data_IF_761812946232
#
_entry.id   IF_761812946232
#
_cell.length_a   1.000
_cell.length_b   1.000
_cell.length_c   1.000
_cell.angle_alpha   90.00
_cell.angle_beta   90.00
_cell.angle_gamma   90.00
#
_symmetry.space_group_name_H-M   'P 1'
#
loop_
_entity.id
_entity.type
_entity.pdbx_description
1 polymer ?
#
# COMPACT_ATOMS: atom_id res chain seq x y z
N UNK A 1 -51.13 -26.90 22.83
CA UNK A 1 -49.54 -25.95 23.46
C UNK A 1 -48.58 -25.42 22.19
N UNK A 2 -48.30 -24.56 21.39
CA UNK A 2 -47.27 -24.41 20.55
C UNK A 2 -46.05 -24.17 21.16
N UNK A 3 -45.20 -24.90 20.39
CA UNK A 3 -43.56 -24.70 20.65
C UNK A 3 -43.31 -23.40 20.54
N UNK A 4 -42.63 -22.84 21.99
CA UNK A 4 -41.53 -21.67 22.18
C UNK A 4 -40.57 -22.04 21.36
N UNK A 5 -40.64 -21.57 20.19
CA UNK A 5 -38.82 -21.28 19.05
C UNK A 5 -38.69 -19.96 19.32
N UNK A 6 -37.66 -19.57 20.09
CA UNK A 6 -36.78 -18.11 20.39
C UNK A 6 -36.27 -17.94 19.32
N UNK A 7 -36.48 -16.74 18.61
CA UNK A 7 -34.91 -16.55 17.29
C UNK A 7 -34.35 -15.85 18.24
N UNK A 8 -33.15 -16.42 18.23
CA UNK A 8 -31.94 -15.38 19.15
C UNK A 8 -31.60 -14.75 18.08
N UNK A 9 -31.72 -13.24 18.64
CA UNK A 9 -31.31 -11.73 18.80
C UNK A 9 -30.50 -11.66 18.91
N UNK A 10 -29.26 -11.90 17.99
CA UNK A 10 -27.95 -11.66 18.52
C UNK A 10 -27.84 -10.06 17.69
N UNK A 11 -26.89 -9.21 18.68
CA UNK A 11 -26.56 -7.90 17.89
C UNK A 11 -25.76 -8.05 16.96
N UNK A 12 -25.72 -6.92 16.26
CA UNK A 12 -24.43 -6.85 15.39
C UNK A 12 -23.13 -7.09 15.84
N UNK A 13 -23.00 -6.26 16.97
CA UNK A 13 -21.55 -6.55 17.81
C UNK A 13 -21.24 -8.13 17.78
N UNK A 14 -22.03 -9.37 18.08
CA UNK A 14 -21.97 -10.44 18.71
C UNK A 14 -21.76 -11.16 16.97
N UNK A 15 -22.46 -10.91 16.18
CA UNK A 15 -22.09 -11.09 15.06
C UNK A 15 -21.26 -11.37 14.17
N UNK A 16 -20.35 -10.00 14.64
CA UNK A 16 -19.40 -9.68 14.21
C UNK A 16 -18.16 -9.79 14.57
N UNK A 17 -18.34 -10.35 16.50
CA UNK A 17 -17.36 -11.09 16.82
C UNK A 17 -17.05 -12.45 16.51
N UNK A 18 -18.52 -13.17 16.32
CA UNK A 18 -18.61 -14.20 15.76
C UNK A 18 -17.73 -14.91 14.22
N UNK A 19 -17.96 -13.72 13.48
CA UNK A 19 -17.78 -13.57 11.67
C UNK A 19 -15.75 -13.57 12.02
N UNK A 20 -15.67 -12.72 12.92
CA UNK A 20 -13.96 -12.95 13.49
C UNK A 20 -13.26 -14.46 13.73
N UNK A 21 -13.90 -14.61 15.02
CA UNK A 21 -13.56 -15.97 15.37
C UNK A 21 -13.96 -17.33 14.48
N UNK A 22 -14.63 -17.05 13.86
CA UNK A 22 -14.66 -18.53 12.64
C UNK A 22 -14.00 -18.33 11.63
N UNK A 23 -13.61 -16.65 10.83
CA UNK A 23 -12.72 -16.55 9.81
C UNK A 23 -10.69 -16.82 10.60
N UNK A 24 -10.87 -16.56 11.62
CA UNK A 24 -9.30 -17.02 12.84
C UNK A 24 -8.83 -18.79 12.20
N UNK A 25 -10.21 -19.73 12.65
CA UNK A 25 -10.26 -20.40 12.77
C UNK A 25 -10.58 -21.28 11.59
N UNK A 26 -10.92 -20.77 10.67
CA UNK A 26 -11.18 -20.98 8.83
C UNK A 26 -12.60 -22.78 9.35
N UNK A 27 -13.61 -21.82 10.18
CA UNK A 27 -14.79 -22.69 10.67
C UNK A 27 -15.61 -22.00 9.33
N UNK A 28 -15.95 -22.79 8.55
CA UNK A 28 -16.57 -22.19 7.17
C UNK A 28 -18.25 -22.85 7.67
N UNK A 29 -18.39 -23.05 8.08
CA UNK A 29 -19.96 -22.80 8.43
C UNK A 29 -20.85 -22.06 9.70
N UNK A 30 -19.33 -21.66 10.63
CA UNK A 30 -20.05 -20.66 11.43
C UNK A 30 -19.60 -19.37 10.61
N UNK A 31 -18.91 -19.26 9.98
CA UNK A 31 -18.87 -18.50 8.77
C UNK A 31 -20.10 -17.97 7.81
N UNK A 32 -20.69 -19.26 7.59
CA UNK A 32 -21.74 -19.48 6.76
C UNK A 32 -23.21 -18.48 7.63
N UNK A 33 -23.37 -19.41 8.61
CA UNK A 33 -24.62 -19.27 9.55
C UNK A 33 -24.33 -17.96 10.70
N UNK A 34 -23.36 -17.00 10.49
CA UNK A 34 -23.06 -16.13 10.96
C UNK A 34 -23.50 -14.81 10.23
N UNK A 35 -22.87 -15.13 8.67
CA UNK A 35 -23.85 -14.15 7.64
C UNK A 35 -25.03 -14.18 7.34
N UNK A 36 -26.06 -15.75 7.22
CA UNK A 36 -26.96 -15.42 7.59
C UNK A 36 -27.88 -14.79 8.45
N UNK A 37 -27.56 -14.54 9.41
CA UNK A 37 -28.10 -13.69 10.58
C UNK A 37 -27.81 -11.91 10.68
N UNK A 38 -26.67 -11.61 9.27
CA UNK A 38 -26.82 -10.66 9.20
C UNK A 38 -27.55 -10.13 8.56
N UNK A 39 -28.24 -8.85 8.56
CA UNK A 39 -29.59 -8.01 8.46
C UNK A 39 -29.25 -7.21 7.91
N UNK A 40 -29.97 -6.48 7.00
CA UNK A 40 -29.04 -5.59 5.90
C UNK A 40 -30.03 -4.18 6.46
N UNK A 41 -30.74 -4.38 7.56
CA UNK A 41 -31.29 -3.31 7.78
C UNK A 41 -30.79 -2.41 8.17
N UNK A 42 -29.82 -2.45 8.97
CA UNK A 42 -28.84 -1.64 9.77
C UNK A 42 -28.51 -0.30 8.82
N UNK A 43 -29.31 0.70 9.36
CA UNK A 43 -28.91 2.08 8.52
C UNK A 43 -27.30 2.61 8.24
N UNK A 44 -26.46 2.53 7.52
CA UNK A 44 -25.62 3.16 7.26
C UNK A 44 -24.68 2.31 6.04
N UNK A 45 -25.34 1.70 5.57
CA UNK A 45 -24.53 1.00 4.32
C UNK A 45 -24.69 0.72 2.96
N UNK A 46 -25.16 1.97 2.21
CA UNK A 46 -25.77 2.04 1.27
C UNK A 46 -24.89 1.03 -0.12
N UNK A 47 -23.69 0.40 0.43
CA UNK A 47 -22.07 0.01 -0.21
C UNK A 47 -22.99 -1.60 -0.86
N UNK A 48 -23.73 -2.35 -0.04
CA UNK A 48 -23.44 -3.78 -0.41
C UNK A 48 -24.76 -3.65 -2.10
N UNK A 49 -24.26 -3.61 -2.88
CA UNK A 49 -24.97 -4.08 -3.92
C UNK A 49 -25.39 -6.03 -4.85
N UNK A 50 -26.42 -5.99 -4.59
CA UNK A 50 -26.55 -7.32 -4.73
C UNK A 50 -26.48 -8.06 -6.54
N UNK A 51 -25.91 -7.15 -7.30
CA UNK A 51 -25.99 -7.45 -8.58
C UNK A 51 -24.04 -8.12 -8.58
N UNK A 52 -23.07 -7.83 -8.04
CA UNK A 52 -21.67 -8.64 -8.41
C UNK A 52 -21.75 -9.69 -8.02
N UNK A 53 -23.04 -10.69 -7.13
CA UNK A 53 -22.37 -12.46 -7.13
C UNK A 53 -23.14 -12.74 -7.99
N UNK A 54 -23.94 -12.52 -9.02
CA UNK A 54 -24.68 -13.06 -9.96
C UNK A 54 -23.38 -12.81 -11.39
N UNK A 55 -22.95 -11.88 -11.94
CA UNK A 55 -21.78 -11.94 -12.47
C UNK A 55 -20.77 -12.66 -12.51
N UNK A 56 -20.02 -13.22 -11.21
CA UNK A 56 -18.98 -14.12 -11.13
C UNK A 56 -19.26 -15.14 -11.34
N UNK A 57 -20.29 -15.86 -11.15
CA UNK A 57 -20.88 -16.95 -10.65
C UNK A 57 -21.01 -17.32 -13.01
N UNK A 58 -21.71 -16.29 -13.37
CA UNK A 58 -21.41 -16.86 -14.75
C UNK A 58 -19.92 -16.97 -15.39
N UNK A 59 -18.93 -16.41 -14.96
CA UNK A 59 -17.38 -16.23 -15.51
C UNK A 59 -16.48 -17.81 -15.35
N UNK A 60 -16.51 -18.15 -14.08
CA UNK A 60 -15.87 -18.79 -13.29
C UNK A 60 -16.15 -20.24 -12.98
N UNK A 61 -16.77 -21.07 -12.71
CA UNK A 61 -17.78 -22.35 -12.52
C UNK A 61 -17.23 -23.14 -11.31
N UNK A 62 -15.77 -22.89 -10.41
CA UNK A 62 -15.70 -23.29 -9.48
C UNK A 62 -14.85 -22.06 -8.60
N UNK A 63 -14.89 -21.88 -7.26
CA UNK A 63 -14.37 -20.95 -6.61
C UNK A 63 -14.61 -21.09 -5.13
N UNK A 64 -13.35 -22.20 -4.49
CA UNK A 64 -13.41 -22.23 -2.82
C UNK A 64 -14.09 -21.30 -2.29
N UNK A 65 -15.30 -21.48 -1.14
CA UNK A 65 -15.84 -21.23 0.03
C UNK A 65 -14.75 -20.01 0.90
N UNK A 66 -13.70 -20.14 0.80
CA UNK A 66 -12.48 -19.88 1.31
C UNK A 66 -11.64 -18.68 0.74
N UNK A 67 -12.01 -18.57 -0.61
CA UNK A 67 -11.70 -17.21 -1.35
C UNK A 67 -13.09 -16.06 -0.98
N UNK A 68 -14.25 -17.13 -1.21
CA UNK A 68 -15.00 -15.61 -0.96
C UNK A 68 -15.38 -14.88 0.49
N UNK A 69 -14.72 -15.77 1.14
CA UNK A 69 -14.88 -15.07 3.21
C UNK A 69 -13.76 -14.10 2.96
N UNK A 70 -11.97 -14.53 2.17
CA UNK A 70 -11.05 -13.40 2.38
C UNK A 70 -11.47 -12.32 0.85
N UNK A 71 -11.90 -12.27 -0.39
CA UNK A 71 -12.54 -11.66 -1.02
C UNK A 71 -13.56 -10.93 -0.26
N UNK A 72 -14.08 -11.47 0.14
CA UNK A 72 -15.00 -10.06 1.54
C UNK A 72 -14.46 -9.43 2.43
N UNK A 73 -13.83 -9.53 2.69
CA UNK A 73 -12.63 -9.08 3.36
C UNK A 73 -11.72 -7.60 2.98
N UNK A 74 -10.95 -8.48 1.52
CA UNK A 74 -10.20 -7.95 0.45
C UNK A 74 -10.87 -7.16 -0.78
N UNK A 75 -12.47 -7.11 -0.58
CA UNK A 75 -13.15 -5.93 -0.93
C UNK A 75 -13.90 -5.04 -1.06
N UNK A 76 -13.34 -5.06 0.49
CA UNK A 76 -13.86 -3.34 1.11
C UNK A 76 -13.43 -2.20 0.62
N UNK A 77 -12.92 -2.77 -0.60
CA UNK A 77 -12.12 -2.33 -1.35
C UNK A 77 -12.43 -0.69 -2.60
N UNK A 78 -13.60 -0.07 -2.00
CA UNK A 78 -14.09 1.13 -2.81
C UNK A 78 -14.03 2.68 -2.21
N UNK A 79 -13.67 2.81 -0.82
CA UNK A 79 -13.65 3.98 0.08
C UNK A 79 -12.14 4.78 0.30
N UNK A 80 -11.85 5.37 -0.73
CA UNK A 80 -10.12 5.99 -0.81
C UNK A 80 -9.59 6.72 0.43
N UNK A 81 -10.36 6.38 1.74
CA UNK A 81 -10.00 7.13 3.46
C UNK A 81 -9.81 5.84 3.97
N UNK A 82 -10.13 4.44 3.98
CA UNK A 82 -9.91 3.30 5.12
C UNK A 82 -8.46 3.09 4.31
N UNK A 83 -7.93 2.95 3.03
CA UNK A 83 -6.85 2.32 2.55
C UNK A 83 -5.74 2.63 3.41
N UNK A 84 -5.28 4.21 4.05
CA UNK A 84 -4.24 4.33 4.82
C UNK A 84 -4.06 3.56 5.82
N UNK A 85 -5.05 3.50 7.10
CA UNK A 85 -5.05 2.85 8.34
C UNK A 85 -4.03 0.88 8.27
N UNK A 86 -5.16 -0.07 6.94
CA UNK A 86 -4.55 -1.11 7.15
C UNK A 86 -3.03 -1.10 6.93
N UNK A 87 -2.64 -0.55 5.99
CA UNK A 87 -1.48 -0.66 5.35
C UNK A 87 -0.15 -0.31 6.20
N UNK A 88 -0.48 1.00 7.55
CA UNK A 88 -0.20 0.94 8.57
C UNK A 88 0.25 -0.15 10.02
N UNK A 89 -0.27 -0.93 9.70
CA UNK A 89 -0.90 -1.94 9.95
C UNK A 89 -0.32 -3.38 10.16
N UNK A 90 -0.18 -3.61 8.53
CA UNK A 90 -0.38 -4.95 8.29
C UNK A 90 1.42 -5.02 7.73
N UNK A 91 1.39 -4.09 6.76
CA UNK A 91 3.16 -3.44 5.90
C UNK A 91 4.28 -3.87 6.65
N UNK A 92 4.30 -2.93 7.93
CA UNK A 92 5.08 -3.48 9.07
C UNK A 92 5.50 -5.17 9.69
N UNK A 93 4.37 -5.22 9.48
CA UNK A 93 4.15 -6.83 10.17
C UNK A 93 4.87 -7.62 9.44
N UNK A 94 6.12 -8.45 9.76
CA UNK A 94 6.20 -9.38 8.42
C UNK A 94 5.29 -10.67 8.51
N UNK A 95 4.85 -11.44 9.56
CA UNK A 95 3.73 -12.16 9.84
C UNK A 95 2.69 -11.86 9.56
N UNK A 96 2.80 -10.73 9.52
CA UNK A 96 0.75 -10.65 8.62
C UNK A 96 0.64 -10.47 7.12
N UNK A 97 1.77 -10.34 6.47
CA UNK A 97 2.56 -10.20 4.92
C UNK A 97 2.77 -11.38 4.62
N UNK A 98 2.99 -12.06 5.38
CA UNK A 98 3.17 -13.55 5.07
C UNK A 98 2.17 -13.91 5.19
N UNK A 99 1.10 -14.20 6.20
CA UNK A 99 0.08 -14.64 6.36
C UNK A 99 -0.82 -14.08 5.03
N UNK A 100 -1.07 -13.13 4.56
CA UNK A 100 -2.11 -12.23 3.31
C UNK A 100 -2.01 -13.27 2.37
N UNK A 101 -0.03 -13.04 2.04
CA UNK A 101 0.73 -13.46 1.02
C UNK A 101 0.19 -15.20 0.72
N UNK A 102 0.32 -16.07 1.94
CA UNK A 102 0.01 -17.41 1.66
C UNK A 102 -1.59 -17.27 1.43
N UNK A 103 -2.30 -16.66 1.57
CA UNK A 103 -3.82 -16.85 1.34
C UNK A 103 -4.24 -16.33 0.47
N UNK A 104 -3.41 -15.71 -0.39
CA UNK A 104 -3.81 -15.16 -1.73
C UNK A 104 -3.81 -13.74 -2.39
N UNK A 105 -3.78 -12.65 -1.11
CA UNK A 105 -3.14 -11.80 -1.59
C UNK A 105 -2.32 -11.15 -2.72
N UNK A 106 -2.91 -10.34 -4.13
CA UNK A 106 -2.12 -10.21 -4.69
C UNK A 106 -0.91 -9.25 -4.26
N UNK A 107 0.16 -9.37 -4.36
CA UNK A 107 1.78 -8.34 -3.94
C UNK A 107 1.83 -7.26 -4.94
N UNK A 108 1.24 -7.58 -6.49
CA UNK A 108 1.24 -6.87 -7.54
C UNK A 108 -0.10 -5.87 -7.24
N UNK A 109 -0.73 -5.92 -6.40
CA UNK A 109 -2.00 -4.98 -6.84
C UNK A 109 -2.01 -3.99 -7.19
N UNK A 110 -2.81 -3.25 -8.04
CA UNK A 110 -3.20 -1.84 -8.29
C UNK A 110 -4.38 -1.30 -8.78
N UNK A 111 -4.25 -0.11 -7.80
CA UNK A 111 -5.84 0.40 -8.07
C UNK A 111 -6.50 0.91 -9.61
N UNK A 112 -7.42 1.01 -10.14
CA UNK A 112 -8.14 1.02 -11.30
C UNK A 112 -7.26 2.46 -12.03
N UNK A 113 -7.42 3.23 -11.66
CA UNK A 113 -6.71 4.69 -11.51
C UNK A 113 -5.09 4.68 -11.60
N UNK A 114 -4.53 3.64 -11.08
CA UNK A 114 -3.13 3.47 -11.30
C UNK A 114 -2.35 4.12 -10.03
N UNK A 115 -2.80 4.79 -9.29
CA UNK A 115 -2.10 5.94 -8.50
C UNK A 115 -1.53 5.24 -7.32
N UNK A 116 -2.13 3.78 -6.93
CA UNK A 116 -2.03 3.35 -5.80
C UNK A 116 -1.67 1.60 -6.07
N UNK A 117 -0.24 0.98 -6.27
CA UNK A 117 -0.43 -0.09 -5.97
C UNK A 117 0.67 -0.15 -4.57
N UNK A 118 0.49 -1.85 -4.20
CA UNK A 118 1.18 -2.44 -2.70
C UNK A 118 2.66 -1.80 -2.86
N UNK A 119 3.33 -2.22 -3.86
CA UNK A 119 4.76 -1.95 -3.84
C UNK A 119 5.33 -0.10 -3.73
N UNK A 120 4.43 0.83 -4.10
CA UNK A 120 4.88 1.95 -3.63
C UNK A 120 4.54 2.26 -2.51
N UNK A 121 3.29 1.78 -1.81
CA UNK A 121 2.95 2.30 -0.63
C UNK A 121 3.83 1.29 0.14
N UNK A 122 4.20 -0.04 0.22
CA UNK A 122 5.35 -0.84 0.97
C UNK A 122 6.26 0.08 0.98
N UNK A 123 7.43 0.74 0.70
CA UNK A 123 8.36 1.61 0.43
C UNK A 123 8.07 2.79 1.43
N UNK A 124 6.31 3.38 1.84
CA UNK A 124 5.95 4.04 2.70
C UNK A 124 6.22 3.38 4.42
N UNK A 125 5.66 2.12 4.33
CA UNK A 125 5.22 1.93 5.55
C UNK A 125 5.87 0.24 5.81
N UNK A 126 6.15 -0.70 5.54
CA UNK A 126 6.97 -2.26 5.13
C UNK A 126 8.47 -2.12 5.61
N UNK A 127 8.49 -3.08 6.77
CA UNK A 127 9.78 -3.73 7.07
C UNK A 127 10.53 -4.16 6.10
N UNK A 128 12.10 -4.29 5.99
CA UNK A 128 12.35 -4.56 4.94
C UNK A 128 12.32 -6.22 5.15
N UNK A 129 12.13 -6.49 6.13
CA UNK A 129 11.38 -7.82 5.81
C UNK A 129 10.12 -8.46 5.12
N UNK A 130 9.03 -7.65 5.27
CA UNK A 130 7.93 -7.61 4.47
C UNK A 130 7.99 -6.78 3.38
N UNK A 131 9.46 -6.10 2.62
CA UNK A 131 9.79 -6.04 1.57
C UNK A 131 10.54 -6.79 0.58
N UNK A 132 11.34 -7.62 1.46
CA UNK A 132 11.70 -8.99 1.06
C UNK A 132 10.53 -10.39 0.50
N UNK A 133 9.77 -9.85 1.68
CA UNK A 133 8.42 -10.89 1.07
C UNK A 133 7.61 -10.80 0.08
N UNK A 134 7.49 -9.42 -0.11
CA UNK A 134 6.68 -8.87 -1.53
C UNK A 134 7.46 -8.86 -2.42
N UNK A 135 8.73 -8.87 -2.89
CA UNK A 135 9.62 -9.30 -4.25
C UNK A 135 9.97 -11.17 -4.06
N UNK A 136 9.76 -11.94 -2.99
CA UNK A 136 9.97 -13.27 -3.26
C UNK A 136 8.69 -13.62 -3.75
N UNK A 137 7.19 -13.39 -3.36
CA UNK A 137 5.72 -13.15 -3.97
C UNK A 137 5.64 -11.98 -5.26
N UNK A 138 6.49 -11.96 -6.23
CA UNK A 138 6.64 -11.12 -7.36
C UNK A 138 6.26 -9.72 -7.19
N UNK A 139 6.19 -8.49 -6.72
CA UNK A 139 6.57 -7.46 -6.31
C UNK A 139 7.87 -7.42 -7.45
N UNK A 140 7.32 -6.04 -8.35
CA UNK A 140 8.15 -5.35 -9.00
C UNK A 140 8.61 -3.99 -8.26
N UNK A 141 9.49 -4.35 -7.94
CA UNK A 141 9.17 -2.61 -7.39
C UNK A 141 10.15 -1.28 -7.86
N UNK A 142 11.23 -1.85 -9.82
CA UNK A 142 11.28 -1.13 -10.35
C UNK A 142 10.30 -0.54 -11.15
N UNK A 143 9.19 -0.96 -11.35
CA UNK A 143 7.97 -0.51 -11.14
C UNK A 143 7.00 0.12 -10.50
N UNK A 144 7.80 0.63 -9.96
CA UNK A 144 6.47 1.13 -8.46
C UNK A 144 7.61 2.81 -8.22
N UNK A 145 6.62 3.59 -7.27
CA UNK A 145 7.14 4.49 -6.58
C UNK A 145 7.97 4.09 -4.84
N UNK A 146 7.82 2.75 -4.50
CA UNK A 146 8.57 2.24 -3.46
C UNK A 146 9.94 3.25 -2.80
N UNK A 147 11.25 3.57 -3.71
CA UNK A 147 11.76 4.25 -3.49
C UNK A 147 12.16 5.99 -3.02
N UNK A 148 10.72 6.42 -4.04
CA UNK A 148 10.13 7.70 -3.52
C UNK A 148 9.45 8.10 -2.42
N UNK A 149 8.86 7.03 -1.89
CA UNK A 149 8.22 6.99 -0.99
C UNK A 149 8.66 6.55 0.10
N UNK A 150 9.50 5.64 -0.07
CA UNK A 150 10.42 5.56 0.98
C UNK A 150 10.81 6.59 1.85
N UNK A 151 11.92 7.68 0.83
CA UNK A 151 12.37 8.39 0.93
C UNK A 151 12.36 10.04 1.26
N UNK A 152 10.52 10.11 1.07
CA UNK A 152 9.77 10.86 1.48
C UNK A 152 9.14 10.45 2.37
N UNK A 153 9.45 9.88 3.68
CA UNK A 153 8.62 9.52 4.32
C UNK A 153 9.51 9.15 5.61
N UNK A 154 9.33 10.37 6.69
CA UNK A 154 10.44 10.36 8.29
C UNK A 154 9.92 9.44 8.95
N UNK A 155 9.54 8.14 8.66
CA UNK A 155 9.34 7.01 9.37
C UNK A 155 10.58 6.38 9.84
N UNK A 156 10.56 5.92 10.77
CA UNK A 156 11.67 4.52 11.24
C UNK A 156 11.58 3.66 10.33
N UNK A 157 13.30 3.23 10.15
CA UNK A 157 13.65 1.83 8.91
C UNK A 157 13.57 2.35 7.67
N UNK A 158 12.98 3.69 7.13
CA UNK A 158 13.33 3.99 5.94
C UNK A 158 14.45 4.21 5.28
N UNK A 159 15.88 4.41 6.09
CA UNK A 159 17.20 4.23 5.63
C UNK A 159 17.16 3.14 5.15
N UNK A 160 17.11 2.33 5.94
CA UNK A 160 17.27 0.52 5.24
C UNK A 160 16.23 0.00 4.31
N UNK A 161 15.37 0.43 4.48
CA UNK A 161 14.22 0.57 2.65
C UNK A 161 14.85 1.07 1.66
N UNK A 162 14.74 2.25 1.84
CA UNK A 162 16.18 3.19 1.17
C UNK A 162 17.07 1.97 0.58
N UNK A 163 17.85 1.49 1.18
CA UNK A 163 19.26 0.42 0.95
C UNK A 163 18.68 -0.58 0.37
N UNK A 164 17.51 -1.23 0.68
CA UNK A 164 17.25 -2.42 0.31
C UNK A 164 16.39 -2.29 -1.20
N UNK A 165 15.96 -1.07 -1.22
CA UNK A 165 15.75 -1.33 -2.64
C UNK A 165 16.57 -0.94 -3.59
N UNK A 166 18.00 -0.09 -3.62
CA UNK A 166 18.76 0.04 -3.99
C UNK A 166 19.35 -1.51 -4.02
N UNK A 167 19.97 -1.72 -3.08
CA UNK A 167 20.90 -2.42 -3.11
C UNK A 167 20.46 -3.78 -3.62
N UNK A 168 19.54 -4.59 -3.00
CA UNK A 168 18.76 -5.67 -3.65
C UNK A 168 17.94 -5.82 -4.02
N UNK A 169 16.98 -4.82 -4.17
CA UNK A 169 15.68 -4.49 -4.85
C UNK A 169 16.30 -4.12 -6.54
N UNK A 170 16.95 -3.67 -6.69
CA UNK A 170 17.53 -3.29 -8.11
C UNK A 170 16.91 -2.01 -8.32
N UNK A 171 15.58 -1.27 -7.65
CA UNK A 171 15.62 0.02 -8.29
C UNK A 171 16.21 1.07 -8.39
N UNK A 172 16.54 1.42 -9.62
CA UNK A 172 17.09 2.26 -10.51
C UNK A 172 16.80 3.47 -9.21
N UNK A 173 18.92 4.29 -9.17
CA UNK A 173 18.30 5.36 -7.94
C UNK A 173 17.90 6.67 -8.27
N UNK A 174 18.34 6.89 -9.69
CA UNK A 174 17.98 8.09 -10.29
C UNK A 174 16.58 8.01 -10.73
N UNK A 175 15.97 6.84 -11.11
CA UNK A 175 14.25 7.05 -11.86
C UNK A 175 13.64 8.33 -11.25
N UNK A 176 12.72 8.66 -11.89
CA UNK A 176 11.59 9.46 -11.39
C UNK A 176 10.23 8.96 -11.00
N UNK A 177 9.41 9.65 -10.11
CA UNK A 177 8.15 8.97 -9.74
C UNK A 177 7.90 8.42 -11.49
N UNK A 178 6.79 7.82 -11.40
CA UNK A 178 6.30 7.06 -12.81
C UNK A 178 6.27 7.01 -13.90
N UNK A 179 7.87 7.04 -13.84
CA UNK A 179 8.51 7.12 -15.12
C UNK A 179 8.47 5.87 -15.81
N UNK A 180 8.38 4.86 -15.30
CA UNK A 180 7.64 3.24 -15.57
C UNK A 180 6.79 3.04 -16.50
N UNK A 181 6.14 4.03 -16.26
CA UNK A 181 4.35 4.63 -17.05
C UNK A 181 4.27 5.40 -17.45
N UNK A 182 4.17 5.98 -18.80
CA UNK A 182 4.55 7.18 -19.60
C UNK A 182 3.19 7.02 -19.11
N UNK A 183 2.24 6.54 -19.29
CA UNK A 183 0.72 7.42 -18.88
C UNK A 183 0.51 7.93 -17.98
N UNK A 184 1.15 7.42 -16.71
CA UNK A 184 0.82 8.54 -15.12
C UNK A 184 2.18 8.96 -15.25
N UNK A 185 2.77 8.94 -15.83
CA UNK A 185 3.75 10.52 -16.00
C UNK A 185 3.63 11.80 -16.61
N UNK A 186 2.97 11.52 -17.62
CA UNK A 186 2.09 12.56 -17.73
C UNK A 186 1.05 12.99 -17.47
N UNK A 187 0.46 12.22 -16.84
CA UNK A 187 -1.03 12.65 -15.94
C UNK A 187 -0.23 13.68 -14.76
N UNK A 188 0.54 13.09 -13.98
CA UNK A 188 1.31 14.18 -13.00
C UNK A 188 2.40 14.63 -13.21
N UNK A 189 2.70 14.89 -14.65
CA UNK A 189 3.50 16.23 -14.71
C UNK A 189 3.47 17.43 -14.00
N UNK A 190 2.78 17.79 -14.47
CA UNK A 190 2.07 19.23 -13.35
C UNK A 190 2.68 18.95 -11.95
N UNK A 191 2.71 18.07 -11.42
CA UNK A 191 2.92 17.71 -9.69
C UNK A 191 4.36 18.14 -9.24
N UNK A 192 4.96 18.32 -10.73
CA UNK A 192 6.48 18.33 -9.87
C UNK A 192 7.19 16.78 -9.96
N UNK A 193 7.02 15.34 -10.49
CA UNK A 193 7.34 14.52 -10.08
C UNK A 193 8.86 14.05 -10.35
N UNK A 194 9.62 14.02 -9.23
CA UNK A 194 11.21 13.67 -9.52
C UNK A 194 11.57 12.30 -8.78
N UNK A 195 12.84 12.50 -8.72
CA UNK A 195 13.83 11.42 -8.29
C UNK A 195 13.35 11.18 -6.73
N UNK A 196 14.13 10.07 -6.13
CA UNK A 196 13.78 9.76 -4.47
C UNK A 196 14.81 11.35 -4.01
N UNK A 197 15.69 11.81 -4.56
CA UNK A 197 16.55 12.96 -3.75
C UNK A 197 15.12 14.61 -3.48
N UNK A 198 13.95 14.14 -4.73
CA UNK A 198 13.17 15.37 -4.87
C UNK A 198 11.84 14.71 -3.58
N UNK A 199 11.91 13.95 -3.43
CA UNK A 199 10.78 13.13 -2.44
C UNK A 199 11.27 13.35 -0.93
N UNK A 200 13.02 13.24 -0.73
CA UNK A 200 13.54 13.39 0.50
C UNK A 200 13.29 14.83 0.68
N UNK A 201 13.77 15.60 -0.16
CA UNK A 201 13.42 17.02 0.02
C UNK A 201 11.66 17.59 0.48
N UNK A 202 10.72 17.13 -0.26
CA UNK A 202 9.21 17.40 0.15
C UNK A 202 9.49 17.33 1.16
N UNK A 203 9.49 15.63 1.91
CA UNK A 203 9.42 15.13 3.20
C UNK A 203 9.97 15.63 4.54
N UNK A 204 10.82 16.88 3.88
CA UNK A 204 12.21 17.19 5.00
C UNK A 204 13.07 16.24 5.88
N UNK A 205 13.26 14.92 5.08
CA UNK A 205 13.82 13.79 5.53
C UNK A 205 15.54 13.93 5.18
N UNK A 206 16.12 15.28 6.22
CA UNK A 206 17.25 15.01 6.25
C UNK A 206 18.41 13.62 5.81
N UNK A 207 18.17 12.65 6.42
CA UNK A 207 18.47 11.66 6.80
C UNK A 207 18.85 10.53 4.97
N UNK A 208 17.67 10.82 4.72
CA UNK A 208 17.35 10.15 3.66
C UNK A 208 18.10 10.86 2.33
N UNK A 209 18.49 12.35 2.39
CA UNK A 209 18.85 13.34 1.61
C UNK A 209 20.36 12.72 1.52
N UNK A 210 21.08 12.79 2.94
CA UNK A 210 22.39 12.31 2.95
C UNK A 210 22.79 11.30 2.62
N UNK A 211 21.68 9.94 2.91
CA UNK A 211 22.02 8.40 2.36
C UNK A 211 22.01 8.66 0.84
N UNK A 212 20.96 9.31 0.27
CA UNK A 212 20.91 8.88 -1.18
C UNK A 212 22.28 9.48 -2.00
N UNK A 213 22.93 10.87 -1.23
CA UNK A 213 24.13 11.23 -1.89
C UNK A 213 25.44 10.20 -1.77
N UNK A 214 25.12 9.26 -0.32
CA UNK A 214 26.31 8.88 -0.28
C UNK A 214 26.17 7.87 -0.97
N UNK A 215 24.57 7.18 -1.84
CA UNK A 215 24.46 6.73 -2.12
C UNK A 215 25.03 6.48 -4.52
N UNK A 216 25.36 7.73 -4.04
CA UNK A 216 25.85 8.50 -5.83
C UNK A 216 24.82 8.76 -6.76
N UNK A 217 23.63 9.40 -5.97
CA UNK A 217 22.06 9.59 -6.65
C UNK A 217 22.38 11.00 -7.88
N UNK A 218 22.53 11.27 -8.78
CA UNK A 218 22.52 12.53 -9.72
C UNK A 218 21.91 13.44 -9.16
N UNK A 219 22.51 14.48 -8.33
CA UNK A 219 21.40 15.63 -8.19
C UNK A 219 21.16 16.58 -8.82
N UNK A 220 21.53 16.51 -10.41
CA UNK A 220 21.82 17.35 -11.59
C UNK A 220 20.26 16.89 -12.43
N UNK A 221 19.46 16.05 -11.86
CA UNK A 221 18.33 15.52 -12.28
C UNK A 221 17.26 16.58 -11.85
N UNK A 222 16.53 17.09 -13.04
CA UNK A 222 15.65 17.72 -12.79
C UNK A 222 14.21 17.31 -12.55
N UNK A 223 13.16 18.06 -11.77
CA UNK A 223 12.14 17.22 -11.85
C UNK A 223 11.19 17.96 -13.05
N UNK A 224 9.96 17.35 -12.95
CA UNK A 224 8.55 18.01 -14.43
C UNK A 224 8.85 19.26 -13.81
N UNK A 225 8.83 20.10 -12.91
CA UNK A 225 9.28 21.51 -13.14
C UNK A 225 10.45 22.38 -13.42
N UNK A 226 11.41 21.68 -13.79
CA UNK A 226 12.40 22.34 -14.24
C UNK A 226 13.36 22.50 -13.15
N UNK A 227 12.99 21.77 -12.26
CA UNK A 227 13.91 22.39 -10.57
C UNK A 227 14.78 21.15 -10.39
N UNK A 228 16.19 21.47 -9.98
CA UNK A 228 16.72 20.25 -9.13
C UNK A 228 16.13 20.20 -7.53
N UNK A 229 16.62 19.16 -7.04
CA UNK A 229 16.43 18.88 -5.33
C UNK A 229 16.98 20.27 -4.60
N UNK A 230 18.16 20.94 -4.66
CA UNK A 230 18.34 22.10 -4.45
C UNK A 230 17.58 23.38 -4.80
N UNK A 231 16.69 23.13 -5.51
CA UNK A 231 16.52 24.57 -6.12
C UNK A 231 14.93 24.56 -5.08
N UNK A 232 14.25 23.33 -5.03
CA UNK A 232 13.14 22.66 -4.26
C UNK A 232 13.02 22.79 -2.32
N UNK A 233 14.95 22.33 -2.53
CA UNK A 233 14.95 22.75 -0.95
C UNK A 233 15.09 24.40 -0.65
N UNK A 234 15.57 24.94 -1.22
CA UNK A 234 15.00 26.42 -1.21
C UNK A 234 13.79 26.84 -1.17
N UNK A 235 13.13 27.01 -2.23
CA UNK A 235 11.66 26.57 -2.65
C UNK A 235 10.74 25.86 -0.96
N UNK A 236 11.25 25.35 -0.23
CA UNK A 236 10.79 24.66 0.98
C UNK A 236 11.37 25.42 2.67
N UNK A 237 11.89 25.68 2.24
CA UNK A 237 12.68 26.35 3.35
C UNK A 237 13.66 24.97 3.93
N UNK A 238 14.26 24.08 3.65
CA UNK A 238 15.14 23.21 3.73
C UNK A 238 16.62 23.35 3.99
N UNK A 239 16.85 24.40 4.60
CA UNK A 239 18.49 25.28 4.81
C UNK A 239 19.38 23.59 5.06
N UNK A 240 19.36 22.68 5.82
CA UNK A 240 20.03 22.04 5.91
C UNK A 240 20.26 20.87 5.02
N UNK A 241 19.28 20.64 4.08
CA UNK A 241 19.14 19.59 3.06
C UNK A 241 20.17 20.52 1.60
N UNK A 242 19.75 21.80 2.00
CA UNK A 242 20.81 23.06 0.94
C UNK A 242 21.91 22.96 0.91
N UNK A 243 22.81 23.28 2.30
CA UNK A 243 24.31 22.77 2.46
C UNK A 243 24.89 21.93 2.26
N UNK A 244 23.30 20.75 2.76
CA UNK A 244 24.61 19.20 2.53
C UNK A 244 24.77 18.82 1.23
N UNK A 245 23.63 19.05 0.18
CA UNK A 245 24.12 19.27 -1.39
C UNK A 245 25.19 19.65 -1.97
N UNK A 246 25.21 21.11 -1.77
CA UNK A 246 26.26 22.13 -2.08
C UNK A 246 27.06 21.57 -1.48
N UNK A 247 27.75 21.16 -0.61
CA UNK A 247 28.69 20.60 -0.02
C UNK A 247 29.46 19.03 -0.94
N UNK A 248 28.56 18.57 -1.50
CA UNK A 248 28.75 17.42 -1.95
C UNK A 248 28.85 17.50 -3.53
N UNK A 249 29.02 18.89 -4.33
CA UNK A 249 28.97 19.26 -5.18
C UNK A 249 30.48 19.74 -5.62
N UNK A 250 31.56 20.09 -4.47
CA UNK A 250 32.49 20.47 -4.35
C UNK A 250 33.63 19.61 -4.57
N UNK A 251 33.22 18.56 -4.27
CA UNK A 251 34.55 16.97 -3.79
C UNK A 251 34.29 16.53 -5.41
#
# INVERSE_FOLDING_TARGET
>A
MPHAIHPDLSTPDQILCELKAAAEVGDLLRLKDALARWDDTATGMSWFSTTLPERFVQIRHDISTTTMALQRVLNVNTAANCQSTWYREILPSEELVRWCLEHGADPKFRSAGGNIDIPSVAGKFASVGSLKLLKEYGADFTKSNALHSAAGSPRPGRIEAIEYLVDEAGVPINQREWEYDGKQFEEWKSMGVGTALHCAVKGKHLEAVRFLISKGIDQKIRDTKDRQAVDLARDVDFAEAVALMEASQQN
#
